data_IF_898181509039
#
_entry.id   IF_898181509039
#
_cell.length_a   1.000
_cell.length_b   1.000
_cell.length_c   1.000
_cell.angle_alpha   90.00
_cell.angle_beta   90.00
_cell.angle_gamma   90.00
#
_symmetry.space_group_name_H-M   'P 1'
#
loop_
_entity.id
_entity.type
_entity.pdbx_description
1 polymer ?
#
# COMPACT_ATOMS: atom_id res chain seq x y z
N UNK A 1 -23.15 -3.80 -19.16
CA UNK A 1 -21.66 -4.39 -18.19
C UNK A 1 -21.16 -3.18 -17.91
N UNK A 2 -21.29 -2.09 -16.91
CA UNK A 2 -21.21 -0.77 -16.12
C UNK A 2 -19.97 -0.80 -15.79
N UNK A 3 -19.05 -0.65 -16.44
CA UNK A 3 -17.48 -0.62 -16.18
C UNK A 3 -16.95 0.65 -15.38
N UNK A 4 -17.66 1.13 -14.46
CA UNK A 4 -17.55 2.66 -13.62
C UNK A 4 -17.21 1.80 -12.22
N UNK A 5 -17.80 1.28 -11.70
CA UNK A 5 -17.29 0.41 -10.26
C UNK A 5 -16.42 0.08 -9.97
N UNK A 6 -15.78 -1.03 -11.32
CA UNK A 6 -14.41 -1.77 -11.00
C UNK A 6 -12.90 -1.03 -11.39
N UNK A 7 -13.85 0.26 -12.07
CA UNK A 7 -12.32 1.06 -12.56
C UNK A 7 -12.10 2.78 -11.44
N UNK A 8 -13.47 2.81 -10.81
CA UNK A 8 -13.23 3.80 -9.46
C UNK A 8 -12.51 3.21 -8.39
N UNK A 9 -12.94 2.17 -8.14
CA UNK A 9 -12.23 1.00 -6.90
C UNK A 9 -10.86 0.70 -7.57
N UNK A 10 -10.41 0.21 -8.31
CA UNK A 10 -9.24 0.37 -8.68
C UNK A 10 -8.31 1.27 -8.82
N UNK A 11 -8.79 2.04 -9.80
CA UNK A 11 -8.02 3.62 -9.33
C UNK A 11 -7.69 4.31 -7.80
N UNK A 12 -8.61 4.18 -6.86
CA UNK A 12 -8.14 4.06 -5.39
C UNK A 12 -7.68 3.36 -5.15
N UNK A 13 -7.89 2.04 -5.18
CA UNK A 13 -6.39 1.36 -4.77
C UNK A 13 -5.48 1.44 -5.41
N UNK A 14 -5.27 1.58 -6.83
CA UNK A 14 -3.61 1.89 -7.06
C UNK A 14 -3.27 3.48 -6.79
N UNK A 15 -3.79 4.40 -6.25
CA UNK A 15 -3.65 5.41 -6.34
C UNK A 15 -3.13 5.04 -3.80
N UNK A 16 -4.27 4.49 -3.53
CA UNK A 16 -3.69 4.23 -1.89
C UNK A 16 -2.54 3.47 -1.70
N UNK A 17 -2.26 2.40 -2.72
CA UNK A 17 -0.97 1.68 -3.08
C UNK A 17 0.14 2.64 -3.19
N UNK A 18 0.17 3.73 -4.13
CA UNK A 18 1.53 4.69 -4.71
C UNK A 18 1.28 5.43 -3.16
N UNK A 19 0.42 5.80 -2.61
CA UNK A 19 0.89 6.73 -1.29
C UNK A 19 1.63 6.07 -0.06
N UNK A 20 1.16 4.77 -0.01
CA UNK A 20 1.91 3.92 0.87
C UNK A 20 3.18 3.98 0.55
N UNK A 21 3.67 3.05 -0.65
CA UNK A 21 5.14 3.19 -1.21
C UNK A 21 5.78 4.64 -1.31
N UNK A 22 4.99 5.63 -1.09
CA UNK A 22 5.81 7.08 -1.07
C UNK A 22 6.42 7.36 0.51
N UNK A 23 5.02 6.80 1.14
CA UNK A 23 5.49 7.07 2.88
C UNK A 23 6.16 6.14 3.43
N UNK A 24 6.22 4.48 2.86
CA UNK A 24 7.49 4.03 3.58
C UNK A 24 8.83 4.36 2.39
N UNK A 25 8.81 5.10 1.86
CA UNK A 25 10.24 5.50 1.41
C UNK A 25 10.89 6.42 2.34
N UNK A 26 10.03 7.48 2.84
CA UNK A 26 10.63 8.66 3.33
C UNK A 26 11.14 7.87 4.86
N UNK A 27 11.24 6.97 4.95
CA UNK A 27 11.35 6.28 6.41
C UNK A 27 10.95 6.79 8.18
N UNK A 28 9.96 8.12 7.37
CA UNK A 28 9.59 8.37 8.90
C UNK A 28 8.10 7.45 9.43
N UNK A 29 7.74 6.53 8.74
CA UNK A 29 6.22 5.96 9.18
C UNK A 29 6.79 4.41 9.19
N UNK A 30 6.44 3.91 9.79
CA UNK A 30 5.90 2.45 9.64
C UNK A 30 5.30 1.43 9.40
N UNK A 31 5.35 0.53 8.39
CA UNK A 31 4.01 -0.43 7.89
C UNK A 31 2.98 -0.30 8.59
N UNK A 32 2.37 0.01 10.24
CA UNK A 32 1.60 -0.58 10.81
C UNK A 32 0.64 0.71 10.82
N UNK A 33 1.83 2.08 10.63
CA UNK A 33 0.79 3.64 10.78
C UNK A 33 0.62 3.46 9.11
N UNK A 34 1.14 3.73 8.22
CA UNK A 34 1.31 3.69 6.83
C UNK A 34 -0.20 2.78 6.64
N UNK A 35 -0.55 1.82 6.77
CA UNK A 35 -1.68 1.11 7.04
C UNK A 35 -3.21 1.23 7.45
N UNK A 36 -3.00 2.17 8.59
CA UNK A 36 -3.79 2.61 9.39
C UNK A 36 -4.48 4.06 8.83
N UNK A 37 -3.15 4.60 8.45
CA UNK A 37 -3.64 5.73 7.56
C UNK A 37 -4.31 5.86 6.30
N UNK A 38 -4.05 5.10 5.60
CA UNK A 38 -4.73 4.07 4.54
C UNK A 38 -6.46 3.76 4.87
N UNK A 39 -6.50 3.77 5.76
CA UNK A 39 -7.93 2.96 6.15
C UNK A 39 -8.13 1.56 6.09
N UNK A 40 -6.89 0.84 6.61
CA UNK A 40 -6.62 -0.40 6.44
C UNK A 40 -7.16 -1.02 8.27
N UNK A 41 -7.77 -1.53 8.34
CA UNK A 41 -8.50 -2.45 9.87
C UNK A 41 -7.05 -3.26 11.08
N UNK A 42 -6.50 -3.73 9.69
CA UNK A 42 -5.19 -4.97 10.08
C UNK A 42 -4.20 -4.53 8.83
N UNK A 43 -3.03 -4.45 9.87
CA UNK A 43 -1.54 -4.55 9.40
C UNK A 43 -1.62 -5.71 7.66
N UNK A 44 -1.97 -6.72 8.33
CA UNK A 44 -1.99 -8.01 7.65
C UNK A 44 -2.87 -8.27 6.16
N UNK A 45 -4.05 -6.92 6.26
CA UNK A 45 -4.39 -7.25 5.02
C UNK A 45 -4.06 -5.99 3.99
N UNK A 46 -3.28 -4.80 5.10
CA UNK A 46 -2.72 -3.63 4.18
C UNK A 46 -1.15 -4.53 3.20
N UNK A 47 -0.79 -5.75 4.23
CA UNK A 47 0.35 -6.21 3.69
C UNK A 47 0.33 -6.58 2.68
N UNK A 48 -0.83 -7.74 2.85
CA UNK A 48 -1.42 -8.36 1.15
C UNK A 48 -1.69 -7.59 -0.02
N UNK A 49 -2.33 -6.28 0.70
CA UNK A 49 -2.84 -5.51 -0.63
C UNK A 49 -1.42 -4.95 -1.32
N UNK A 50 -0.42 -4.47 -0.52
CA UNK A 50 0.75 -4.01 -1.25
C UNK A 50 1.51 -5.17 -1.90
N UNK A 51 1.77 -6.16 -1.08
CA UNK A 51 2.14 -7.34 -1.90
C UNK A 51 1.66 -7.76 -3.56
N UNK A 52 0.48 -7.51 -3.53
CA UNK A 52 -0.65 -7.53 -4.72
C UNK A 52 0.27 -6.68 -5.56
N UNK A 53 0.04 -5.65 -5.17
CA UNK A 53 0.32 -4.43 -6.13
C UNK A 53 1.73 -4.43 -6.41
N UNK A 54 2.75 -4.76 -5.43
CA UNK A 54 4.37 -4.25 -5.98
C UNK A 54 4.95 -5.50 -5.86
N UNK A 55 4.15 -6.58 -5.62
CA UNK A 55 5.32 -8.05 -5.61
C UNK A 55 6.21 -8.31 -4.41
N UNK A 56 6.13 -7.42 -3.83
CA UNK A 56 6.94 -7.22 -2.54
C UNK A 56 6.73 -7.36 -0.57
N UNK A 57 6.88 -7.56 0.21
CA UNK A 57 5.99 -6.50 1.48
C UNK A 57 6.63 -5.16 1.77
N UNK A 58 6.20 -4.27 2.51
CA UNK A 58 6.06 -3.26 2.68
C UNK A 58 7.58 -3.47 3.57
N UNK A 59 7.95 -4.67 4.98
CA UNK A 59 9.35 -4.30 5.22
C UNK A 59 10.35 -4.94 4.16
N UNK A 60 10.29 -5.78 3.24
CA UNK A 60 10.74 -5.85 2.07
C UNK A 60 11.82 -4.99 1.23
N UNK A 61 10.26 -3.93 1.12
CA UNK A 61 10.53 -3.29 0.44
C UNK A 61 11.67 -1.90 1.18
N UNK A 62 11.12 -0.80 2.31
CA UNK A 62 12.16 -0.08 2.79
C UNK A 62 13.58 -1.04 3.48
N UNK A 63 13.52 -2.27 3.29
CA UNK A 63 14.99 -2.57 3.64
C UNK A 63 15.15 -2.71 2.67
N UNK A 64 15.38 -3.11 1.41
CA UNK A 64 15.94 -2.66 -0.21
C UNK A 64 16.19 -1.09 -0.47
N UNK A 65 15.55 0.00 0.27
CA UNK A 65 15.69 1.10 0.17
C UNK A 65 17.15 2.03 1.18
N UNK A 66 17.39 0.92 2.09
CA UNK A 66 18.63 1.46 2.70
C UNK A 66 20.17 0.45 2.64
N UNK A 67 20.35 0.28 1.24
CA UNK A 67 20.83 0.07 0.29
C UNK A 67 22.01 0.47 -0.13
#
# INVERSE_FOLDING_TARGET
KQIYGDSVFSFLFDYKMEVARQLLATGSHNVNEVGLRLGYSTASHFIASFKKKFGTTPKKFVMGLSN
#
